data_IF_011011474788
#
_entry.id   IF_011011474788
#
_cell.length_a   1.000
_cell.length_b   1.000
_cell.length_c   1.000
_cell.angle_alpha   90.00
_cell.angle_beta   90.00
_cell.angle_gamma   90.00
#
_symmetry.space_group_name_H-M   'P 1'
#
loop_
_entity.id
_entity.type
_entity.pdbx_description
1 polymer ?
#
# COMPACT_ATOMS: atom_id res chain seq x y z
N UNK A 1 -2.80 28.18 -12.91
CA UNK A 1 -2.60 26.54 -12.96
C UNK A 1 -1.92 26.29 -12.91
N UNK A 2 -0.99 25.81 -12.38
CA UNK A 2 0.60 25.24 -12.34
C UNK A 2 0.86 24.27 -13.35
N UNK A 3 1.48 24.90 -14.31
CA UNK A 3 2.33 23.61 -15.52
C UNK A 3 2.79 22.47 -14.68
N UNK A 4 2.84 21.95 -13.64
CA UNK A 4 3.22 20.91 -12.69
C UNK A 4 2.40 20.02 -12.48
N UNK A 5 1.25 20.06 -12.53
CA UNK A 5 0.05 19.06 -12.63
C UNK A 5 -0.11 18.78 -13.76
N UNK A 6 -0.12 19.20 -15.40
CA UNK A 6 0.31 18.99 -16.35
C UNK A 6 1.35 18.05 -16.93
N UNK A 7 2.65 18.35 -16.20
CA UNK A 7 4.04 17.69 -16.22
C UNK A 7 3.13 16.39 -15.86
N UNK A 8 3.10 15.96 -14.47
CA UNK A 8 2.92 14.31 -13.93
C UNK A 8 1.66 14.07 -14.93
N UNK A 9 0.46 14.27 -15.50
CA UNK A 9 0.05 14.11 -16.08
C UNK A 9 -0.29 13.57 -17.34
N UNK A 10 0.63 14.25 -18.00
CA UNK A 10 1.13 14.51 -19.38
C UNK A 10 1.76 12.84 -20.58
N UNK A 11 2.33 11.97 -19.11
CA UNK A 11 3.18 10.79 -19.35
C UNK A 11 2.31 9.41 -19.61
N UNK A 12 0.94 9.22 -19.28
CA UNK A 12 -0.02 8.37 -19.03
C UNK A 12 -1.37 8.24 -20.24
N UNK A 13 -0.91 8.55 -20.91
CA UNK A 13 -1.79 8.81 -22.31
C UNK A 13 -1.79 7.94 -23.37
N UNK A 14 -1.30 6.76 -23.07
CA UNK A 14 -0.89 5.96 -24.13
C UNK A 14 -0.81 4.29 -24.30
N UNK A 15 -2.38 3.91 -24.37
CA UNK A 15 -3.07 2.82 -24.17
C UNK A 15 -4.59 2.52 -24.30
N UNK A 16 -5.43 2.57 -24.90
CA UNK A 16 -6.64 2.03 -24.43
C UNK A 16 -7.26 1.23 -25.91
N UNK A 17 -6.93 0.05 -25.93
CA UNK A 17 -8.19 -0.40 -27.24
C UNK A 17 -9.26 -1.31 -26.77
N UNK A 18 -10.49 -0.57 -26.92
CA UNK A 18 -11.75 -0.84 -27.07
C UNK A 18 -11.95 -2.41 -27.10
N UNK A 19 -12.95 -2.44 -25.96
CA UNK A 19 -13.58 -4.16 -26.28
C UNK A 19 -15.13 -4.14 -25.53
N UNK A 20 -16.30 -3.70 -26.27
CA UNK A 20 -17.67 -3.86 -25.92
C UNK A 20 -17.93 -5.11 -25.09
N UNK A 21 -19.36 -4.62 -23.90
CA UNK A 21 -19.18 -5.74 -23.41
C UNK A 21 -20.72 -5.33 -22.97
N UNK A 22 -21.57 -5.69 -23.94
CA UNK A 22 -23.42 -6.21 -23.37
C UNK A 22 -23.48 -7.82 -23.51
N UNK A 23 -23.84 -8.00 -21.75
CA UNK A 23 -24.67 -8.43 -21.56
C UNK A 23 -24.40 -8.89 -20.06
N UNK A 24 -25.62 -8.14 -19.06
CA UNK A 24 -25.98 -8.50 -18.03
C UNK A 24 -26.69 -9.98 -17.75
N UNK A 25 -26.24 -10.77 -17.30
CA UNK A 25 -27.31 -12.07 -16.62
C UNK A 25 -27.24 -11.88 -14.92
N UNK A 26 -28.50 -11.54 -14.39
CA UNK A 26 -28.70 -11.96 -13.11
C UNK A 26 -28.34 -13.14 -12.33
N UNK A 27 -27.51 -13.23 -11.53
CA UNK A 27 -27.80 -15.06 -10.76
C UNK A 27 -28.33 -14.70 -9.35
N UNK A 28 -29.67 -15.66 -9.85
CA UNK A 28 -30.18 -16.23 -8.62
C UNK A 28 -29.84 -17.00 -7.83
N UNK A 29 -29.49 -16.94 -6.20
CA UNK A 29 -29.12 -18.31 -5.91
C UNK A 29 -30.37 -19.48 -5.36
N UNK A 30 -30.35 -20.22 -5.56
CA UNK A 30 -31.15 -21.52 -5.13
C UNK A 30 -30.21 -22.08 -3.95
N UNK A 31 -31.14 -22.61 -2.86
CA UNK A 31 -30.00 -23.19 -1.74
C UNK A 31 -30.83 -24.53 -1.62
N UNK A 32 -29.57 -25.81 -1.80
CA UNK A 32 -29.74 -27.05 -1.67
C UNK A 32 -28.61 -27.69 -1.54
N UNK A 33 -28.30 -28.35 0.11
CA UNK A 33 -28.53 -29.67 0.38
C UNK A 33 -26.95 -30.15 0.46
N UNK A 34 -26.71 -30.81 1.60
CA UNK A 34 -25.10 -31.53 2.24
C UNK A 34 -25.32 -32.85 1.62
N UNK A 35 -24.45 -33.40 0.93
CA UNK A 35 -24.77 -35.13 0.48
C UNK A 35 -23.84 -35.60 1.89
N UNK A 36 -24.71 -36.33 2.15
CA UNK A 36 -24.65 -38.14 2.92
C UNK A 36 -23.32 -38.71 2.57
N UNK A 37 -22.25 -39.22 3.19
CA UNK A 37 -21.45 -40.27 2.55
C UNK A 37 -21.51 -41.60 3.11
N UNK A 38 -22.09 -42.29 2.14
CA UNK A 38 -22.36 -44.01 2.26
C UNK A 38 -21.49 -44.47 2.45
N UNK A 39 -20.48 -44.82 2.98
CA UNK A 39 -19.30 -45.76 3.76
C UNK A 39 -19.21 -45.34 4.80
N UNK A 40 -19.41 -46.71 5.57
CA UNK A 40 -19.38 -46.67 6.71
C UNK A 40 -17.88 -47.73 7.34
N UNK A 41 -16.99 -46.63 7.18
CA UNK A 41 -15.54 -47.40 7.50
C UNK A 41 -15.30 -46.76 9.08
N UNK A 42 -15.16 -47.87 9.85
CA UNK A 42 -15.19 -47.71 11.41
C UNK A 42 -13.39 -47.22 11.72
N UNK A 43 -13.26 -46.13 12.60
CA UNK A 43 -12.08 -45.38 12.82
C UNK A 43 -10.56 -46.26 13.47
N UNK A 44 -9.99 -46.46 12.56
CA UNK A 44 -8.57 -47.04 13.31
C UNK A 44 -8.14 -46.27 14.23
N UNK A 45 -7.91 -46.63 15.44
CA UNK A 45 -7.03 -45.76 15.97
C UNK A 45 -5.59 -45.72 16.42
N UNK A 46 -4.99 -45.12 15.98
CA UNK A 46 -3.90 -44.57 16.08
C UNK A 46 -3.36 -44.06 17.01
N UNK A 47 -2.40 -45.12 17.69
CA UNK A 47 -2.09 -43.98 19.24
C UNK A 47 -1.03 -43.38 18.89
N UNK A 48 -1.06 -42.13 18.40
CA UNK A 48 0.26 -41.21 18.14
C UNK A 48 0.62 -41.16 19.56
N UNK A 49 2.39 -40.38 20.04
CA UNK A 49 2.14 -40.10 21.14
C UNK A 49 2.28 -38.57 21.09
N UNK A 50 1.42 -37.86 22.79
CA UNK A 50 1.63 -36.32 22.40
C UNK A 50 2.64 -35.73 21.93
N UNK A 51 2.21 -34.79 20.75
CA UNK A 51 3.50 -34.14 20.27
C UNK A 51 3.30 -33.01 21.56
N UNK A 52 4.41 -32.31 21.94
CA UNK A 52 4.17 -30.43 22.12
C UNK A 52 3.86 -29.67 21.52
N UNK A 53 2.86 -28.94 21.41
CA UNK A 53 1.89 -28.27 21.07
C UNK A 53 3.39 -27.52 20.60
N UNK A 54 3.39 -26.88 19.17
CA UNK A 54 4.06 -25.85 19.04
C UNK A 54 3.91 -24.47 19.26
N UNK A 55 4.82 -24.19 19.80
CA UNK A 55 4.11 -22.55 19.89
C UNK A 55 3.52 -21.73 19.29
N UNK A 56 2.35 -21.39 19.67
CA UNK A 56 1.41 -20.70 18.92
C UNK A 56 1.92 -19.92 18.10
N UNK A 57 2.22 -19.32 16.79
CA UNK A 57 2.52 -18.12 16.18
C UNK A 57 1.95 -17.07 16.30
N UNK A 58 1.65 -16.33 17.33
CA UNK A 58 0.84 -15.04 17.49
C UNK A 58 0.59 -14.51 15.97
N UNK A 59 -0.03 -14.47 15.37
CA UNK A 59 -0.92 -13.49 13.97
C UNK A 59 -0.23 -12.09 14.45
N UNK A 60 0.53 -11.62 13.58
CA UNK A 60 1.32 -10.43 13.64
C UNK A 60 -0.30 -9.29 13.48
N UNK A 61 -0.17 -8.00 14.01
CA UNK A 61 -1.39 -7.22 13.66
C UNK A 61 -0.60 -6.22 12.65
N UNK A 62 -1.05 -5.46 12.08
CA UNK A 62 -0.68 -5.07 10.76
C UNK A 62 -0.92 -3.80 10.80
N UNK A 63 -1.27 -2.36 10.99
CA UNK A 63 -1.84 -1.10 10.53
C UNK A 63 -2.00 -0.91 8.98
N UNK A 64 -2.79 -0.50 8.24
CA UNK A 64 -2.73 -0.35 6.94
C UNK A 64 -3.16 1.31 7.12
N UNK A 65 -2.16 1.69 6.23
CA UNK A 65 -2.97 3.34 6.05
C UNK A 65 -3.14 3.81 4.84
N UNK A 66 -4.40 4.14 4.59
CA UNK A 66 -4.84 4.54 3.20
C UNK A 66 -4.94 5.67 3.05
N UNK A 67 -5.15 6.16 1.63
CA UNK A 67 -5.27 7.42 1.23
C UNK A 67 -6.46 7.91 0.12
N UNK A 68 -7.42 6.57 -0.04
CA UNK A 68 -8.67 7.44 -0.89
C UNK A 68 -9.03 5.81 -1.47
N UNK A 69 -9.18 6.31 -2.62
CA UNK A 69 -9.38 4.61 -3.66
C UNK A 69 -9.33 4.98 -5.55
N UNK A 70 -7.83 5.19 -5.88
CA UNK A 70 -7.88 5.57 -6.88
C UNK A 70 -6.05 5.98 -7.13
N UNK A 71 -5.56 5.61 -8.18
CA UNK A 71 -3.61 5.84 -8.26
C UNK A 71 -3.96 7.73 -7.94
N UNK A 72 -5.10 8.32 -8.93
CA UNK A 72 -4.62 9.29 -9.15
C UNK A 72 -5.03 10.45 -8.04
N UNK A 73 -5.93 10.19 -7.39
CA UNK A 73 -6.62 10.74 -6.11
C UNK A 73 -6.49 10.06 -4.72
N UNK A 74 -6.26 9.01 -4.64
CA UNK A 74 -5.99 8.03 -3.57
C UNK A 74 -4.95 6.67 -3.73
N UNK A 75 -5.36 6.07 -2.61
CA UNK A 75 -4.49 4.85 -3.00
C UNK A 75 -4.58 3.83 -4.35
N UNK A 76 -2.98 3.81 -4.75
CA UNK A 76 -3.09 2.81 -5.73
C UNK A 76 -3.87 1.59 -5.29
N UNK A 77 -4.95 0.97 -5.89
CA UNK A 77 -5.42 -0.23 -5.66
C UNK A 77 -4.70 -1.37 -5.76
N UNK A 78 -4.40 -1.26 -6.48
CA UNK A 78 -3.23 -3.06 -6.80
C UNK A 78 -2.31 -3.34 -5.85
N UNK A 79 -1.37 -2.24 -5.61
CA UNK A 79 -0.88 -2.23 -4.53
C UNK A 79 -1.45 -2.21 -3.08
N UNK A 80 -2.61 -1.90 -2.87
CA UNK A 80 -3.71 -1.82 -1.70
C UNK A 80 -3.80 -3.61 -1.81
N UNK A 81 -4.24 -3.94 -2.80
CA UNK A 81 -4.82 -5.07 -2.80
C UNK A 81 -3.41 -6.27 -2.70
N UNK A 82 -2.00 -6.10 -3.16
CA UNK A 82 -0.85 -6.76 -2.93
C UNK A 82 -0.76 -6.72 -1.70
N UNK A 83 -0.61 -6.02 -1.08
CA UNK A 83 -0.53 -5.69 0.36
C UNK A 83 -1.24 -6.80 1.31
N UNK A 84 -2.65 -6.55 1.27
CA UNK A 84 -3.72 -7.20 1.73
C UNK A 84 -3.62 -8.78 1.59
N UNK A 85 -3.83 -9.10 0.14
CA UNK A 85 -3.45 -10.27 0.12
C UNK A 85 -1.98 -11.03 0.64
N UNK A 86 -0.89 -10.79 0.65
CA UNK A 86 0.54 -11.17 1.26
C UNK A 86 0.28 -11.09 2.81
N UNK A 87 -0.27 -10.06 3.47
CA UNK A 87 -0.67 -9.92 4.78
C UNK A 87 -1.60 -11.03 5.21
N UNK A 88 -2.20 -11.69 4.34
CA UNK A 88 -3.57 -12.74 4.93
C UNK A 88 -2.86 -13.81 4.33
N UNK A 89 -2.07 -14.27 3.62
CA UNK A 89 -0.98 -14.93 2.95
C UNK A 89 -0.18 -15.65 4.68
N UNK A 90 0.14 -14.80 4.88
CA UNK A 90 1.09 -15.00 6.17
C UNK A 90 0.28 -15.15 7.55
N UNK A 91 -1.10 -14.82 7.18
CA UNK A 91 -1.91 -14.93 8.59
C UNK A 91 -1.94 -13.84 8.96
N UNK A 92 -1.32 -12.37 9.03
CA UNK A 92 -1.75 -11.57 9.96
C UNK A 92 -3.24 -10.75 9.94
N UNK A 93 -2.98 -10.27 11.55
CA UNK A 93 -4.40 -9.37 11.25
C UNK A 93 -4.19 -8.20 10.90
N UNK A 94 -5.06 -7.35 9.84
CA UNK A 94 -5.37 -6.28 9.60
C UNK A 94 -6.20 -5.58 10.13
N UNK A 95 -5.59 -4.22 10.21
CA UNK A 95 -6.64 -3.22 10.58
C UNK A 95 -6.46 -1.80 9.81
N UNK A 96 -7.37 -1.43 8.72
CA UNK A 96 -7.46 -0.72 7.61
C UNK A 96 -7.60 0.61 8.46
N UNK A 97 -6.74 2.04 8.02
CA UNK A 97 -7.00 3.76 8.63
C UNK A 97 -7.05 4.36 7.40
N UNK A 98 -7.89 5.21 7.35
CA UNK A 98 -7.40 6.46 6.63
C UNK A 98 -7.77 7.97 7.23
N UNK A 99 -7.50 9.00 6.91
CA UNK A 99 -7.90 10.46 7.49
C UNK A 99 -9.03 10.29 7.01
N UNK A 100 -10.44 11.60 8.19
CA UNK A 100 -11.67 11.83 8.06
C UNK A 100 -11.29 12.91 6.95
N UNK A 101 -11.16 13.44 6.05
CA UNK A 101 -10.67 14.79 5.95
C UNK A 101 -11.44 14.77 3.93
N UNK A 102 -11.48 15.52 3.01
CA UNK A 102 -11.61 15.65 2.15
C UNK A 102 -10.15 15.41 1.03
N UNK A 103 -10.66 15.06 0.12
CA UNK A 103 -9.32 14.99 -0.76
C UNK A 103 -8.94 16.30 -1.48
N UNK A 104 -7.76 16.07 -1.46
CA UNK A 104 -7.31 17.72 -2.56
C UNK A 104 -8.19 17.81 -3.76
N UNK A 105 -7.94 16.29 -4.93
CA UNK A 105 -9.00 16.62 -5.76
C UNK A 105 -9.46 15.09 -5.46
N UNK A 106 -10.10 15.49 -6.76
CA UNK A 106 -10.95 14.19 -7.50
C UNK A 106 -11.01 13.91 -8.85
N UNK A 107 -10.46 12.47 -9.57
CA UNK A 107 -9.77 12.95 -10.65
C UNK A 107 -10.52 11.40 -11.43
N UNK A 108 -11.12 12.12 -12.68
CA UNK A 108 -11.71 11.27 -13.59
C UNK A 108 -10.29 10.42 -14.58
N UNK A 109 -9.91 9.34 -13.85
CA UNK A 109 -9.15 8.64 -13.83
C UNK A 109 -8.98 7.84 -15.82
N UNK A 110 -10.04 7.99 -16.72
CA UNK A 110 -9.88 7.31 -18.05
C UNK A 110 -9.70 8.78 -18.78
N UNK A 111 -9.57 10.35 -18.57
CA UNK A 111 -9.03 11.58 -18.78
C UNK A 111 -7.79 11.98 -18.07
N UNK A 112 -7.54 11.38 -16.71
CA UNK A 112 -6.20 12.11 -16.00
C UNK A 112 -6.80 13.36 -15.95
N UNK A 113 -7.84 14.03 -15.38
CA UNK A 113 -7.83 15.63 -15.26
C UNK A 113 -8.75 15.69 -13.69
N UNK A 114 -8.91 16.82 -12.85
CA UNK A 114 -9.67 16.67 -12.24
C UNK A 114 -11.11 16.98 -12.24
N UNK A 115 -11.83 16.75 -11.55
CA UNK A 115 -13.03 17.50 -12.15
C UNK A 115 -13.38 18.61 -10.48
N UNK A 116 -15.27 18.61 -10.87
CA UNK A 116 -15.25 19.47 -9.60
C UNK A 116 -16.13 18.93 -8.17
N UNK A 117 -16.09 17.61 -8.62
CA UNK A 117 -16.77 16.76 -7.75
C UNK A 117 -15.87 16.90 -6.21
N UNK A 118 -16.44 16.66 -4.89
CA UNK A 118 -16.29 16.40 -3.54
C UNK A 118 -15.99 15.26 -3.31
N UNK A 119 -14.85 14.65 -2.38
CA UNK A 119 -15.36 12.96 -1.97
C UNK A 119 -13.97 13.20 -0.69
N UNK A 120 -14.61 12.30 0.27
CA UNK A 120 -13.86 12.00 1.77
C UNK A 120 -13.08 11.13 1.24
N UNK A 121 -11.50 11.17 1.82
CA UNK A 121 -10.92 10.17 1.85
C UNK A 121 -10.79 8.86 2.61
N UNK A 122 -11.44 9.19 3.80
CA UNK A 122 -12.05 7.93 4.56
C UNK A 122 -13.51 7.01 3.83
N UNK A 123 -14.25 7.56 3.16
CA UNK A 123 -14.97 7.22 3.02
C UNK A 123 -14.63 5.90 1.74
N UNK A 124 -14.15 6.91 1.08
CA UNK A 124 -13.77 6.45 -0.30
C UNK A 124 -12.54 5.03 -0.13
N UNK A 125 -11.85 5.17 0.88
CA UNK A 125 -10.98 3.83 1.22
C UNK A 125 -11.68 3.16 1.64
N UNK A 126 -12.87 3.06 2.34
CA UNK A 126 -13.87 2.03 2.59
C UNK A 126 -14.30 0.98 1.23
N UNK A 127 -14.09 1.66 -0.12
CA UNK A 127 -14.27 0.68 -1.10
C UNK A 127 -13.24 -0.53 -0.67
N UNK A 128 -11.96 -0.08 -1.10
CA UNK A 128 -10.89 -1.15 -0.58
C UNK A 128 -10.77 -1.60 0.22
N UNK A 129 -11.85 -1.24 1.98
CA UNK A 129 -11.57 -2.23 3.20
C UNK A 129 -12.77 -2.94 3.21
N UNK A 130 -13.58 -2.67 2.23
CA UNK A 130 -15.53 -3.47 2.31
C UNK A 130 -15.78 -2.78 3.82
N UNK A 131 -16.03 -1.50 3.68
CA UNK A 131 -16.23 -1.05 5.15
C UNK A 131 -15.66 -0.95 5.96
N UNK A 132 -14.41 -2.10 6.48
CA UNK A 132 -13.73 -2.02 7.57
C UNK A 132 -12.51 -1.19 7.27
N UNK A 133 -12.68 0.19 7.51
CA UNK A 133 -11.38 1.20 7.76
C UNK A 133 -12.41 1.84 8.82
N UNK A 134 -11.28 2.42 9.63
CA UNK A 134 -11.37 3.38 10.81
C UNK A 134 -10.08 4.47 10.37
N UNK A 135 -11.03 5.80 11.14
CA UNK A 135 -10.33 6.78 10.83
C UNK A 135 -9.28 6.82 11.67
N UNK A 136 -8.24 7.22 11.00
CA UNK A 136 -6.71 7.91 11.17
C UNK A 136 -6.72 8.12 12.67
N UNK A 137 -7.48 9.28 13.18
CA UNK A 137 -8.03 9.80 14.25
C UNK A 137 -7.80 8.89 15.27
N UNK A 138 -8.33 7.58 15.24
CA UNK A 138 -8.28 6.63 15.95
C UNK A 138 -6.93 5.52 16.57
N UNK A 139 -6.06 5.56 15.61
CA UNK A 139 -5.19 4.63 15.41
C UNK A 139 -4.15 4.73 16.41
N UNK A 140 -4.36 3.46 17.60
CA UNK A 140 -3.21 3.49 18.62
C UNK A 140 -1.90 2.85 18.23
N UNK A 141 -0.60 3.30 18.06
CA UNK A 141 0.43 2.31 17.96
C UNK A 141 0.80 1.10 18.74
N UNK A 142 0.53 1.29 20.05
CA UNK A 142 0.31 -0.02 21.06
C UNK A 142 -0.32 -1.19 20.33
N UNK A 143 -1.32 -1.32 19.68
CA UNK A 143 -2.01 -2.12 19.29
C UNK A 143 -1.96 -2.88 17.77
N UNK A 144 -0.51 -2.20 17.36
CA UNK A 144 0.13 -3.43 16.10
C UNK A 144 1.49 -3.48 16.27
N UNK A 145 1.58 -4.41 15.38
CA UNK A 145 3.24 -4.74 15.56
C UNK A 145 4.17 -3.83 14.28
N UNK A 146 3.13 -3.53 13.44
CA UNK A 146 3.80 -3.09 12.18
C UNK A 146 2.76 -2.36 11.22
N UNK A 147 3.18 -1.29 10.56
CA UNK A 147 2.46 -0.12 9.75
C UNK A 147 2.91 -0.34 8.15
N UNK A 148 1.88 -0.22 7.22
CA UNK A 148 2.45 -0.40 5.92
C UNK A 148 1.72 0.80 5.48
N UNK A 149 1.95 1.43 4.04
CA UNK A 149 1.55 2.39 3.87
C UNK A 149 2.09 1.79 1.98
N UNK A 150 0.64 1.64 1.43
CA UNK A 150 0.53 1.80 -0.03
C UNK A 150 0.47 3.15 -0.94
N UNK A 151 1.21 2.94 -1.85
CA UNK A 151 1.48 3.99 -3.02
C UNK A 151 -0.07 4.70 -3.51
N UNK A 152 0.71 5.46 -4.52
CA UNK A 152 -0.46 6.43 -5.31
C UNK A 152 -0.83 7.66 -4.70
N UNK A 153 -0.71 8.48 -6.17
CA UNK A 153 -1.04 9.92 -5.76
C UNK A 153 -1.81 10.78 -4.73
N UNK A 154 -2.67 10.10 -3.86
CA UNK A 154 -3.19 10.23 -2.45
C UNK A 154 -2.38 10.30 -1.55
N UNK A 155 -1.19 9.94 -1.45
CA UNK A 155 0.10 9.81 -0.41
C UNK A 155 0.72 11.09 -0.83
N UNK A 156 1.01 11.53 -1.82
CA UNK A 156 1.32 12.94 -2.49
C UNK A 156 0.56 14.30 -2.32
N UNK A 157 -1.07 14.03 -2.09
CA UNK A 157 -1.63 14.80 -2.35
C UNK A 157 -2.81 15.02 -0.84
N UNK A 158 -2.91 14.12 -0.20
CA UNK A 158 -4.06 13.68 1.15
C UNK A 158 -3.51 13.24 2.18
N UNK A 159 -2.09 12.77 2.42
CA UNK A 159 -0.86 12.30 3.04
C UNK A 159 0.09 13.47 3.06
N UNK A 160 0.58 14.24 2.16
CA UNK A 160 1.20 15.21 2.36
C UNK A 160 0.63 16.19 1.35
N UNK A 161 1.66 17.40 0.81
CA UNK A 161 1.68 18.21 -0.22
C UNK A 161 2.75 17.81 -1.15
N UNK A 162 2.94 16.87 -1.31
CA UNK A 162 4.33 16.94 -2.22
C UNK A 162 4.01 17.21 -3.72
N UNK A 163 2.71 16.66 -4.02
CA UNK A 163 2.12 16.99 -5.36
C UNK A 163 2.71 18.27 -6.13
N UNK A 164 2.61 19.03 -4.90
CA UNK A 164 2.40 20.66 -5.10
C UNK A 164 3.77 21.02 -4.38
N UNK A 165 4.40 20.83 -3.52
CA UNK A 165 5.57 21.46 -2.96
C UNK A 165 7.10 20.31 -3.03
N UNK A 166 7.14 18.98 -3.96
CA UNK A 166 8.16 18.24 -3.58
C UNK A 166 8.60 18.26 -2.10
N UNK A 167 10.12 18.06 -2.57
CA UNK A 167 11.10 17.73 -1.06
C UNK A 167 11.00 18.84 0.12
N UNK A 168 10.06 20.25 -0.38
CA UNK A 168 9.58 21.36 0.99
C UNK A 168 8.24 21.39 1.13
N UNK A 169 7.62 19.70 0.82
CA UNK A 169 6.42 19.10 1.27
C UNK A 169 6.30 19.10 3.10
N UNK A 170 5.04 19.09 3.47
CA UNK A 170 4.60 18.75 4.91
C UNK A 170 3.49 17.81 5.03
N UNK A 171 3.76 16.80 5.88
CA UNK A 171 2.68 15.84 5.68
C UNK A 171 1.95 15.70 6.59
N UNK A 172 0.77 15.22 6.36
CA UNK A 172 -0.29 15.41 7.33
C UNK A 172 -0.37 14.92 8.61
N UNK A 173 -0.52 16.44 9.68
CA UNK A 173 -0.17 16.05 11.34
C UNK A 173 0.04 14.96 12.09
N UNK A 174 -0.82 14.32 11.92
CA UNK A 174 -1.27 13.35 12.09
C UNK A 174 -0.75 12.03 11.64
N UNK A 175 -0.61 11.70 10.51
CA UNK A 175 0.13 10.85 10.22
C UNK A 175 1.62 11.09 10.39
N UNK A 176 2.13 11.91 10.49
CA UNK A 176 3.77 12.12 10.83
C UNK A 176 3.67 11.98 12.30
N UNK A 177 3.25 12.15 12.82
CA UNK A 177 2.75 11.97 14.95
C UNK A 177 2.91 10.05 14.75
N UNK A 178 2.06 9.59 13.69
CA UNK A 178 2.06 8.08 13.72
C UNK A 178 3.30 7.37 13.49
N UNK A 179 3.85 8.09 12.12
CA UNK A 179 4.79 7.49 11.78
C UNK A 179 6.26 7.48 12.64
N UNK A 180 6.38 9.11 13.12
CA UNK A 180 7.37 8.50 14.72
C UNK A 180 7.11 8.00 15.41
N UNK A 181 5.93 7.73 15.85
CA UNK A 181 5.51 6.53 17.07
C UNK A 181 5.75 5.37 16.92
N UNK A 182 5.43 5.05 15.52
CA UNK A 182 6.35 3.57 14.91
C UNK A 182 7.75 3.32 15.07
N UNK A 183 8.13 4.29 14.59
CA UNK A 183 9.76 4.51 14.92
C UNK A 183 9.94 4.62 15.91
N UNK A 184 9.89 4.98 17.03
CA UNK A 184 10.20 5.28 18.31
C UNK A 184 9.89 4.25 19.09
N UNK A 185 8.77 3.44 18.72
CA UNK A 185 8.68 2.03 19.17
C UNK A 185 9.59 1.03 18.77
N UNK A 186 10.40 1.03 17.75
CA UNK A 186 10.83 -0.08 17.11
C UNK A 186 10.17 -0.23 16.34
N UNK A 187 8.98 -0.46 15.88
CA UNK A 187 7.99 -1.11 14.87
C UNK A 187 8.73 -0.76 13.29
N UNK A 188 8.18 -2.08 12.63
CA UNK A 188 8.57 -1.84 11.43
C UNK A 188 7.78 -0.91 10.16
N UNK A 189 8.35 -0.10 9.57
CA UNK A 189 7.24 0.27 8.67
C UNK A 189 7.68 -0.50 7.20
N UNK A 190 6.74 -0.57 6.58
CA UNK A 190 6.26 -1.09 5.11
C UNK A 190 5.55 -0.06 4.38
N UNK A 191 6.63 0.76 3.35
CA UNK A 191 6.09 1.93 2.25
C UNK A 191 6.62 1.49 0.79
N UNK A 192 5.31 1.40 -0.48
CA UNK A 192 5.70 1.46 -1.67
C UNK A 192 5.79 2.40 -2.60
N UNK A 193 5.57 2.39 -4.02
CA UNK A 193 6.08 3.21 -4.67
C UNK A 193 6.24 4.93 -4.15
N UNK A 194 5.23 5.85 -3.87
CA UNK A 194 5.51 7.04 -3.48
C UNK A 194 5.37 7.54 -2.46
N UNK A 195 4.89 6.27 -1.65
CA UNK A 195 5.13 6.84 0.15
C UNK A 195 6.09 6.62 0.38
N UNK A 196 7.44 6.00 0.22
CA UNK A 196 8.90 6.39 0.92
C UNK A 196 9.37 7.54 1.21
N UNK A 197 9.02 8.91 -0.04
CA UNK A 197 9.01 10.00 0.58
C UNK A 197 8.52 10.48 1.81
N UNK A 198 7.68 9.86 2.61
CA UNK A 198 7.57 10.08 3.77
C UNK A 198 8.26 9.73 5.34
N UNK A 199 8.77 8.50 5.06
CA UNK A 199 9.84 8.29 5.27
C UNK A 199 11.34 9.41 5.39
N UNK A 200 11.69 9.31 4.11
CA UNK A 200 12.42 10.37 3.60
C UNK A 200 12.42 11.87 4.61
N UNK A 201 11.14 12.36 4.68
CA UNK A 201 10.94 13.51 5.48
C UNK A 201 11.02 13.36 6.74
N UNK A 202 10.80 12.86 7.63
CA UNK A 202 10.55 12.22 8.77
C UNK A 202 11.68 11.32 9.73
N UNK A 203 12.12 10.60 8.87
CA UNK A 203 13.54 9.94 9.76
C UNK A 203 14.82 9.84 8.60
N UNK A 204 15.52 10.80 9.72
CA UNK A 204 16.60 11.84 9.35
C UNK A 204 17.99 10.22 8.45
N UNK A 205 18.34 10.81 7.40
CA UNK A 205 18.89 9.55 6.93
C UNK A 205 18.95 8.51 6.85
N UNK A 206 17.78 8.08 6.93
CA UNK A 206 17.19 7.12 6.55
C UNK A 206 17.17 6.35 4.73
N UNK A 207 17.56 5.20 5.02
CA UNK A 207 17.72 4.53 3.90
C UNK A 207 16.28 3.59 2.96
N UNK A 208 16.18 4.06 1.59
CA UNK A 208 15.00 3.86 1.12
C UNK A 208 15.33 3.70 -0.44
N UNK A 209 14.12 2.82 -1.08
CA UNK A 209 13.74 3.07 -2.70
C UNK A 209 12.57 3.33 -3.19
N UNK A 210 12.99 4.11 -4.05
CA UNK A 210 11.53 4.74 -5.02
C UNK A 210 11.94 4.36 -6.44
N UNK A 211 12.50 2.73 -6.24
CA UNK A 211 12.85 2.31 -7.99
C UNK A 211 14.63 2.74 -8.24
N UNK A 212 14.28 3.45 -9.59
CA UNK A 212 16.05 3.68 -10.10
C UNK A 212 15.83 5.10 -9.67
N UNK A 213 17.32 5.91 -10.30
CA UNK A 213 17.37 6.95 -9.90
C UNK A 213 17.73 7.34 -11.34
N UNK A 214 17.52 6.67 -12.76
CA UNK A 214 17.54 6.95 -14.35
C UNK A 214 16.81 6.95 -14.84
N UNK A 215 16.35 8.31 -15.20
CA UNK A 215 14.88 7.94 -16.03
C UNK A 215 14.96 7.76 -17.22
N UNK A 216 14.17 6.80 -17.95
CA UNK A 216 13.95 5.93 -18.77
C UNK A 216 12.16 5.71 -18.92
N UNK A 217 12.21 5.11 -20.19
CA UNK A 217 11.02 4.58 -20.62
C UNK A 217 9.96 3.66 -19.42
N UNK A 218 10.67 2.76 -18.81
CA UNK A 218 10.24 1.97 -17.63
C UNK A 218 10.43 2.87 -16.41
N UNK A 219 11.36 3.84 -16.54
CA UNK A 219 11.38 4.26 -15.05
C UNK A 219 10.94 5.23 -14.63
N UNK A 220 9.96 6.15 -15.00
CA UNK A 220 9.42 7.44 -15.53
C UNK A 220 9.62 8.55 -14.63
N UNK A 221 9.75 8.12 -12.82
CA UNK A 221 9.76 8.29 -12.10
C UNK A 221 11.08 8.69 -11.17
N UNK A 222 11.50 8.51 -11.82
CA UNK A 222 13.19 8.26 -11.39
C UNK A 222 13.24 9.37 -10.51
N UNK A 223 13.37 10.82 -11.05
CA UNK A 223 13.46 12.02 -10.66
C UNK A 223 13.26 12.21 -9.00
N UNK A 224 12.61 11.11 -7.96
CA UNK A 224 12.25 10.98 -6.91
C UNK A 224 13.32 10.46 -6.18
N UNK A 225 14.47 10.22 -6.91
CA UNK A 225 15.53 9.49 -6.35
C UNK A 225 16.43 11.02 -5.46
N UNK A 226 16.52 11.88 -6.69
CA UNK A 226 17.42 13.21 -5.88
C UNK A 226 16.65 13.55 -4.94
N UNK A 227 15.25 13.74 -5.36
CA UNK A 227 14.27 14.82 -3.84
C UNK A 227 14.84 13.84 -2.60
N UNK A 228 15.26 12.49 -2.74
CA UNK A 228 15.09 12.01 -1.55
C UNK A 228 16.47 11.82 -1.19
N UNK A 229 17.68 12.33 -1.89
CA UNK A 229 19.41 12.53 -1.47
C UNK A 229 19.06 13.76 -1.07
N UNK A 230 18.72 15.11 -1.63
CA UNK A 230 18.45 16.82 -1.33
C UNK A 230 17.67 16.36 0.35
N UNK A 231 16.66 15.80 0.50
CA UNK A 231 16.17 15.41 1.79
C UNK A 231 17.47 14.73 2.91
N UNK A 232 18.82 14.24 2.64
CA UNK A 232 19.73 13.91 3.48
C UNK A 232 19.64 12.75 3.58
N UNK A 233 18.60 11.77 2.84
CA UNK A 233 18.11 10.87 3.00
C UNK A 233 19.39 9.32 1.65
N UNK A 234 19.42 8.36 1.64
CA UNK A 234 20.07 7.45 0.75
C UNK A 234 19.30 6.38 -0.31
N UNK A 235 19.27 7.37 -1.16
CA UNK A 235 18.49 6.33 -2.11
C UNK A 235 19.11 4.71 -2.65
N UNK A 236 18.55 3.42 -2.44
CA UNK A 236 19.17 2.59 -3.18
C UNK A 236 18.10 2.19 -4.13
N UNK A 237 19.47 1.94 -5.63
CA UNK A 237 18.38 1.52 -6.61
C UNK A 237 17.89 0.06 -6.37
N UNK A 238 16.60 -0.11 -6.80
CA UNK A 238 16.19 -1.89 -6.64
C UNK A 238 15.69 -1.94 -7.81
N UNK A 239 15.42 -3.00 -8.50
CA UNK A 239 14.31 -3.34 -9.48
C UNK A 239 12.84 -3.52 -9.03
N UNK A 240 12.18 -3.50 -9.70
CA UNK A 240 10.41 -3.71 -9.28
C UNK A 240 9.97 -5.00 -8.55
N UNK A 241 10.74 -5.60 -8.33
CA UNK A 241 10.64 -7.39 -7.86
C UNK A 241 11.58 -7.23 -6.51
N UNK A 242 12.48 -6.58 -6.17
CA UNK A 242 12.97 -6.37 -4.96
C UNK A 242 12.27 -5.32 -4.01
N UNK A 243 12.44 -5.51 -2.44
CA UNK A 243 12.77 -4.33 -1.83
C UNK A 243 13.96 -3.62 -1.28
N UNK A 244 13.93 -2.89 -0.69
CA UNK A 244 14.96 -2.42 0.08
C UNK A 244 14.70 -2.17 1.47
N UNK A 245 15.76 -2.63 2.93
CA UNK A 245 15.71 -3.11 3.70
C UNK A 245 16.63 -2.06 4.54
N UNK A 246 16.24 -1.01 5.60
CA UNK A 246 16.81 -0.06 6.54
C UNK A 246 16.79 -1.15 7.88
N UNK A 247 18.02 -1.67 8.36
CA UNK A 247 17.68 -2.71 9.37
C UNK A 247 17.46 -1.56 10.70
N UNK A 248 18.47 -0.48 10.38
CA UNK A 248 18.60 0.51 11.31
C UNK A 248 16.97 1.22 11.78
N UNK A 249 16.71 2.00 10.97
CA UNK A 249 15.49 2.38 11.16
C UNK A 249 14.16 1.52 11.06
N UNK A 250 14.36 0.38 10.73
CA UNK A 250 12.77 -0.73 10.29
C UNK A 250 12.31 -0.46 9.50
N UNK A 251 12.75 0.16 8.19
CA UNK A 251 12.07 0.81 7.14
C UNK A 251 12.04 -0.24 6.07
N UNK A 252 11.09 -0.60 5.23
CA UNK A 252 11.40 -1.84 4.10
C UNK A 252 10.33 -0.81 3.06
N UNK A 253 11.14 -0.53 1.99
CA UNK A 253 10.75 -0.23 0.72
C UNK A 253 10.87 -0.72 -0.45
N UNK A 254 10.00 -0.98 -1.50
CA UNK A 254 9.75 -1.22 -2.64
C UNK A 254 9.32 0.00 -3.73
N UNK A 255 9.38 -0.15 -5.17
CA UNK A 255 8.87 0.76 -6.08
C UNK A 255 7.21 0.74 -6.62
N UNK A 256 6.86 -0.19 -6.59
CA UNK A 256 5.88 -0.76 -7.14
C UNK A 256 5.83 0.03 -8.84
N UNK A 257 4.39 0.75 -9.05
CA UNK A 257 4.16 1.55 -9.69
C UNK A 257 5.05 2.57 -10.13
N UNK A 258 5.91 2.74 -9.52
CA UNK A 258 7.14 4.38 -9.78
C UNK A 258 7.38 3.45 -10.71
N UNK A 259 7.60 2.63 -11.56
CA UNK A 259 8.28 1.84 -13.14
C UNK A 259 6.51 1.57 -14.34
N UNK A 260 7.17 1.07 -15.18
CA UNK A 260 6.13 0.74 -16.25
C UNK A 260 6.60 -0.71 -16.05
N UNK A 261 6.15 -1.68 -14.99
CA UNK A 261 5.82 -2.76 -14.96
C UNK A 261 4.44 -3.59 -15.25
N UNK A 262 4.71 -5.02 -15.52
CA UNK A 262 3.86 -5.81 -15.52
C UNK A 262 3.39 -6.05 -14.12
N UNK A 263 1.80 -5.91 -13.80
CA UNK A 263 0.91 -5.73 -12.26
C UNK A 263 1.59 -7.20 -11.81
N UNK A 264 1.64 -8.49 -12.48
CA UNK A 264 2.43 -9.14 -11.42
C UNK A 264 3.83 -9.16 -10.99
N UNK A 265 4.55 -8.31 -11.71
CA UNK A 265 5.92 -8.20 -11.17
C UNK A 265 5.89 -7.30 -9.44
N UNK A 266 4.82 -6.13 -10.05
CA UNK A 266 4.55 -5.24 -8.85
C UNK A 266 4.09 -6.04 -7.67
N UNK A 267 3.10 -6.78 -7.82
CA UNK A 267 2.48 -7.67 -6.81
C UNK A 267 3.42 -8.88 -6.11
N UNK A 268 4.53 -9.06 -6.76
CA UNK A 268 5.52 -9.64 -6.50
C UNK A 268 6.40 -8.99 -5.74
N UNK A 269 6.97 -7.82 -6.17
CA UNK A 269 7.67 -7.11 -5.35
C UNK A 269 7.12 -6.38 -3.99
N UNK A 270 5.93 -5.92 -4.36
CA UNK A 270 4.69 -5.77 -2.80
C UNK A 270 5.12 -6.94 -2.07
N UNK A 271 4.53 -8.16 -2.40
CA UNK A 271 4.98 -9.22 -2.08
C UNK A 271 6.50 -9.20 -0.63
N UNK A 272 7.46 -8.95 -1.25
CA UNK A 272 8.63 -9.07 -0.89
C UNK A 272 8.48 -8.30 -0.06
N UNK A 273 7.90 -6.55 0.29
CA UNK A 273 7.69 -5.53 0.89
C UNK A 273 7.34 -6.38 2.14
N UNK A 274 6.02 -6.92 2.33
CA UNK A 274 5.51 -7.16 3.14
C UNK A 274 5.93 -8.32 3.93
N UNK A 275 6.86 -9.46 2.94
CA UNK A 275 7.67 -10.56 4.25
C UNK A 275 8.58 -9.93 4.92
N UNK A 276 9.38 -9.20 4.02
CA UNK A 276 10.28 -8.37 5.22
C UNK A 276 10.20 -7.51 6.10
N UNK A 277 8.63 -6.96 5.78
CA UNK A 277 8.37 -5.87 7.11
C UNK A 277 7.61 -6.59 8.56
N UNK A 278 6.84 -8.00 7.91
CA UNK A 278 6.78 -9.07 8.95
C UNK A 278 7.70 -9.56 9.60
N UNK A 279 9.05 -10.07 9.37
CA UNK A 279 10.43 -10.53 9.73
C UNK A 279 10.67 -9.38 11.06
N UNK A 280 10.27 -8.41 10.58
CA UNK A 280 11.03 -7.19 11.65
C UNK A 280 9.94 -6.56 12.85
N UNK A 281 9.05 -7.39 12.59
CA UNK A 281 7.88 -6.64 13.57
C UNK A 281 7.88 -7.88 14.92
#
# INVERSE_FOLDING_TARGET
MDLFVTCMMSSVAGQVVGGDSSDRQEYKLSPGAQPSDPNGRAPLHNKSAPTKPAPAIMAKRVAVILSGCGVYDGTEIHEASAVLVHLSRAGAKVQMFAPDADQMHVVNHCEGKPTEEKRNVLQESARIARGEVTDLAKLNVSDFDAAIIPGGFGVAKNLSDWAVKNKDCTIQPQLEKIIKMFHQAGKPLGMCCISPILAAKILPGCELTVGQDKECKMWPYAQTADAVKEMGCKHVNKDVEEAHVDVKNKLVTTCAFMCNAPFHKVFDGVGVMVQETLKLA
#
